data_IF_832653225752
#
_entry.id   IF_832653225752
#
_cell.length_a   1.000
_cell.length_b   1.000
_cell.length_c   1.000
_cell.angle_alpha   90.00
_cell.angle_beta   90.00
_cell.angle_gamma   90.00
#
_symmetry.space_group_name_H-M   'P 1'
#
loop_
_entity.id
_entity.type
_entity.pdbx_description
1 polymer ?
#
# COMPACT_ATOMS: atom_id res chain seq x y z
N UNK A 1 -18.76 -26.38 -44.03
CA UNK A 1 -18.85 -26.50 -42.70
C UNK A 1 -18.19 -25.30 -42.36
N UNK A 2 -18.04 -23.68 -42.34
CA UNK A 2 -17.50 -22.85 -42.02
C UNK A 2 -17.45 -22.05 -40.91
N UNK A 3 -16.92 -22.79 -40.47
CA UNK A 3 -17.06 -21.92 -38.50
C UNK A 3 -16.64 -20.60 -38.39
N UNK A 4 -18.14 -20.10 -37.84
CA UNK A 4 -18.07 -18.62 -37.64
C UNK A 4 -16.84 -18.27 -36.93
N UNK A 5 -16.27 -16.84 -36.80
CA UNK A 5 -15.64 -16.36 -35.92
C UNK A 5 -16.53 -16.40 -34.73
N UNK A 6 -15.85 -16.61 -33.60
CA UNK A 6 -16.41 -16.51 -32.34
C UNK A 6 -16.60 -14.66 -31.59
N UNK A 7 -17.66 -14.04 -31.06
CA UNK A 7 -17.64 -13.00 -30.68
C UNK A 7 -16.06 -12.21 -30.38
N UNK A 8 -15.77 -10.94 -30.61
CA UNK A 8 -14.88 -10.15 -30.09
C UNK A 8 -14.67 -10.29 -28.78
N UNK A 9 -13.36 -10.90 -28.06
CA UNK A 9 -13.03 -11.17 -26.41
C UNK A 9 -13.07 -9.03 -26.15
N UNK A 10 -14.19 -8.71 -25.47
CA UNK A 10 -13.95 -7.26 -25.23
C UNK A 10 -12.85 -7.22 -24.12
N UNK A 11 -11.69 -6.33 -25.06
CA UNK A 11 -10.57 -6.37 -23.92
C UNK A 11 -11.38 -5.01 -22.77
N UNK A 12 -11.46 -5.71 -21.76
CA UNK A 12 -11.63 -5.03 -20.21
C UNK A 12 -10.68 -4.18 -20.24
N UNK A 13 -10.75 -2.85 -20.48
CA UNK A 13 -9.92 -1.88 -20.32
C UNK A 13 -10.39 -1.20 -19.01
N UNK A 14 -9.09 -1.59 -17.88
CA UNK A 14 -9.12 -1.12 -16.87
C UNK A 14 -8.73 -0.23 -16.76
N UNK A 15 -9.51 0.84 -15.93
CA UNK A 15 -9.24 2.59 -15.92
C UNK A 15 -7.71 2.67 -15.64
N UNK A 16 -6.75 3.41 -16.34
CA UNK A 16 -6.00 4.26 -15.68
C UNK A 16 -6.07 5.16 -14.80
N UNK A 17 -5.32 5.08 -13.70
CA UNK A 17 -5.44 6.07 -12.53
C UNK A 17 -5.15 7.42 -12.97
N UNK A 18 -5.10 8.20 -13.33
CA UNK A 18 -4.27 9.65 -13.51
C UNK A 18 -3.77 10.49 -12.52
N UNK A 19 -4.28 10.26 -11.42
CA UNK A 19 -4.09 11.16 -10.44
C UNK A 19 -4.85 10.34 -8.98
N UNK A 20 -4.38 9.78 -7.64
CA UNK A 20 -5.46 10.22 -6.64
C UNK A 20 -5.82 11.07 -5.95
N UNK A 21 -7.26 11.15 -5.31
CA UNK A 21 -7.22 12.09 -4.64
C UNK A 21 -6.33 12.63 -3.37
N UNK A 22 -6.98 13.85 -3.11
CA UNK A 22 -6.00 14.28 -1.92
C UNK A 22 -6.14 13.51 -0.61
N UNK A 23 -5.44 13.65 0.17
CA UNK A 23 -5.78 11.99 1.53
C UNK A 23 -5.74 10.44 0.96
N UNK A 24 -5.79 10.25 -0.23
CA UNK A 24 -5.86 8.83 -0.73
C UNK A 24 -4.44 8.28 -0.73
N UNK A 25 -4.84 6.79 -0.54
CA UNK A 25 -3.06 6.26 -0.93
C UNK A 25 -2.85 6.87 -2.55
N UNK A 26 -1.49 7.19 -2.72
CA UNK A 26 -1.55 7.49 -4.12
C UNK A 26 0.00 6.37 -4.68
N UNK A 27 1.05 6.16 -3.71
CA UNK A 27 1.99 5.26 -4.01
C UNK A 27 2.31 4.22 -2.88
N UNK A 28 3.41 3.08 -3.09
CA UNK A 28 3.92 2.52 -2.33
C UNK A 28 5.46 2.28 -2.36
N UNK A 29 5.89 2.36 -1.45
CA UNK A 29 7.55 1.66 -1.32
C UNK A 29 8.10 0.59 -0.72
N UNK A 30 8.53 -0.37 -1.24
CA UNK A 30 9.38 -1.78 -0.28
C UNK A 30 10.77 -1.05 -0.06
N UNK A 31 10.91 -1.20 1.19
CA UNK A 31 12.47 -0.64 2.00
C UNK A 31 12.88 -2.01 1.62
N UNK A 32 14.17 -2.67 1.28
CA UNK A 32 14.62 -4.08 1.60
C UNK A 32 16.18 -3.69 1.63
N UNK A 33 16.61 -5.01 2.19
CA UNK A 33 17.89 -5.31 2.62
C UNK A 33 18.62 -6.23 1.41
N UNK A 34 17.34 -6.72 0.43
CA UNK A 34 18.23 -7.18 -0.98
C UNK A 34 16.84 -7.01 -2.16
N UNK A 35 17.58 -6.15 -2.47
CA UNK A 35 16.34 -5.46 -3.26
C UNK A 35 16.38 -6.50 -5.16
N UNK A 36 17.46 -7.22 -5.62
CA UNK A 36 17.49 -7.63 -6.47
C UNK A 36 16.46 -9.31 -5.96
N UNK A 37 16.79 -9.87 -5.00
CA UNK A 37 15.79 -10.51 -4.25
C UNK A 37 14.20 -10.25 -4.54
N UNK A 38 13.98 -9.60 -4.46
CA UNK A 38 12.79 -8.75 -4.03
C UNK A 38 12.23 -8.95 -5.29
N UNK A 39 13.11 -8.10 -6.60
CA UNK A 39 12.81 -7.67 -7.51
C UNK A 39 11.95 -9.01 -8.34
N UNK A 40 13.23 -10.05 -8.39
CA UNK A 40 12.68 -11.47 -8.50
C UNK A 40 12.02 -11.95 -8.15
N UNK A 41 11.54 -12.02 -6.83
CA UNK A 41 9.99 -12.54 -6.13
C UNK A 41 8.73 -12.08 -6.43
N UNK A 42 8.64 -10.33 -6.57
CA UNK A 42 7.76 -9.85 -7.29
C UNK A 42 7.74 -9.54 -8.68
N UNK A 43 8.30 -9.94 -9.31
CA UNK A 43 8.52 -10.11 -10.70
C UNK A 43 7.86 -11.54 -11.01
N UNK A 44 8.11 -12.49 -10.06
CA UNK A 44 7.64 -13.91 -10.24
C UNK A 44 6.24 -13.64 -10.33
N UNK A 45 6.04 -13.19 -8.60
CA UNK A 45 4.42 -13.55 -7.90
C UNK A 45 3.38 -12.79 -8.69
N UNK A 46 4.02 -11.46 -9.02
CA UNK A 46 2.94 -10.22 -9.65
C UNK A 46 2.53 -10.08 -10.89
N UNK A 47 3.88 -10.64 -11.40
CA UNK A 47 4.57 -10.19 -12.77
C UNK A 47 4.98 -8.92 -13.13
N UNK A 48 5.58 -8.42 -12.22
CA UNK A 48 6.22 -7.19 -12.25
C UNK A 48 7.55 -6.62 -13.36
N UNK A 49 7.99 -5.20 -14.15
CA UNK A 49 9.25 -5.27 -14.66
C UNK A 49 9.44 -4.45 -13.91
N UNK A 50 10.44 -3.88 -14.01
CA UNK A 50 11.44 -3.35 -13.00
C UNK A 50 12.52 -2.07 -14.00
N UNK A 51 12.36 -1.08 -13.35
CA UNK A 51 13.39 -0.02 -14.31
C UNK A 51 13.79 0.67 -13.27
N UNK A 52 15.56 1.03 -13.09
CA UNK A 52 16.33 1.84 -12.34
C UNK A 52 15.93 3.26 -12.48
N UNK A 53 15.19 3.86 -11.50
CA UNK A 53 15.09 5.50 -11.72
C UNK A 53 16.17 6.48 -11.98
N UNK A 54 17.47 6.02 -12.23
CA UNK A 54 18.47 7.24 -12.52
C UNK A 54 19.54 6.92 -11.25
N UNK A 55 21.03 7.40 -11.54
CA UNK A 55 21.89 7.91 -10.41
C UNK A 55 21.31 8.89 -10.26
N UNK A 56 20.72 9.67 -9.84
CA UNK A 56 20.33 10.82 -9.10
C UNK A 56 19.42 10.69 -7.76
N UNK A 57 18.06 9.17 -8.21
CA UNK A 57 17.70 9.06 -7.69
C UNK A 57 18.03 8.09 -6.63
N UNK A 58 19.42 7.75 -6.33
CA UNK A 58 19.79 6.94 -5.06
C UNK A 58 19.96 5.05 -5.55
N UNK A 59 20.01 4.75 -6.55
CA UNK A 59 19.37 3.55 -6.78
C UNK A 59 17.76 2.81 -6.06
N UNK A 60 16.89 3.98 -6.91
CA UNK A 60 15.58 3.99 -6.85
C UNK A 60 15.29 3.11 -7.94
N UNK A 61 14.07 2.20 -7.96
CA UNK A 61 13.69 1.23 -8.84
C UNK A 61 11.99 1.22 -8.74
N UNK A 62 11.82 1.84 -9.63
CA UNK A 62 10.53 1.58 -10.38
C UNK A 62 9.77 -0.03 -10.70
N UNK A 63 9.34 -0.21 -10.18
CA UNK A 63 8.27 -1.42 -10.36
C UNK A 63 7.03 -0.45 -11.36
N UNK A 64 6.71 -1.61 -12.54
CA UNK A 64 4.92 -1.54 -13.47
C UNK A 64 4.89 -3.52 -13.76
N UNK A 65 3.48 -2.63 -13.54
CA UNK A 65 2.32 -3.74 -14.07
C UNK A 65 1.43 -3.62 -15.44
N UNK A 66 1.92 -4.35 -16.22
CA UNK A 66 1.78 -4.46 -17.87
C UNK A 66 2.34 -2.61 -18.35
N UNK A 67 3.44 -2.50 -18.27
CA UNK A 67 4.02 -1.50 -18.16
C UNK A 67 3.65 -0.06 -17.63
N UNK A 68 2.73 -0.36 -16.31
CA UNK A 68 2.16 0.81 -15.52
C UNK A 68 2.68 0.69 -14.38
N UNK A 69 2.86 2.11 -13.55
CA UNK A 69 3.60 2.61 -12.37
C UNK A 69 2.79 1.47 -11.27
N UNK A 70 3.27 1.24 -10.11
CA UNK A 70 2.84 0.00 -9.25
C UNK A 70 3.08 0.37 -8.35
N UNK A 71 4.10 0.46 -8.01
CA UNK A 71 5.09 0.38 -6.72
C UNK A 71 6.60 1.14 -6.84
N UNK A 72 7.47 1.65 -5.81
CA UNK A 72 8.90 1.84 -5.68
C UNK A 72 9.52 0.58 -4.93
N UNK A 73 10.59 0.49 -5.30
CA UNK A 73 11.40 -0.16 -4.49
C UNK A 73 13.08 1.12 -3.87
N UNK A 74 13.21 0.49 -3.15
CA UNK A 74 14.72 0.82 -2.39
C UNK A 74 15.75 0.08 -1.77
N UNK A 75 16.78 0.78 -1.65
CA UNK A 75 18.16 -0.58 -0.46
C UNK A 75 17.42 0.21 0.79
N UNK A 76 17.29 -0.83 2.01
CA UNK A 76 17.09 -0.61 3.51
C UNK A 76 18.78 0.22 3.72
N UNK A 77 18.93 1.21 4.19
CA UNK A 77 20.37 1.71 4.54
C UNK A 77 20.48 0.58 6.36
N UNK A 78 20.84 -0.29 6.05
CA UNK A 78 21.68 -0.69 7.53
C UNK A 78 21.92 0.07 8.77
N UNK A 79 22.54 1.08 8.68
CA UNK A 79 22.29 1.57 9.91
C UNK A 79 21.04 2.18 10.44
N UNK A 80 19.94 2.25 9.45
CA UNK A 80 18.60 2.58 10.69
C UNK A 80 17.99 1.48 11.08
N UNK A 81 18.87 -0.01 11.55
CA UNK A 81 18.42 -0.89 11.92
C UNK A 81 17.02 -1.49 11.72
N UNK A 82 16.21 -0.81 10.51
CA UNK A 82 14.51 -1.03 10.42
C UNK A 82 14.69 -2.26 9.41
N UNK A 83 13.13 -2.78 10.01
CA UNK A 83 13.19 -4.07 9.24
C UNK A 83 12.60 -3.78 7.86
N UNK A 84 12.52 -4.70 7.14
CA UNK A 84 11.94 -4.48 5.33
C UNK A 84 10.77 -4.35 5.82
N UNK A 85 10.16 -3.29 4.90
CA UNK A 85 8.83 -3.03 4.62
C UNK A 85 8.21 -2.15 3.45
N UNK A 86 6.73 -2.52 3.40
CA UNK A 86 6.31 -1.17 2.96
C UNK A 86 5.69 -0.05 3.83
N UNK A 87 5.84 0.83 2.54
CA UNK A 87 5.46 2.08 3.12
C UNK A 87 4.38 2.51 2.25
N UNK A 88 3.61 2.94 2.66
CA UNK A 88 1.91 3.82 1.64
C UNK A 88 2.22 5.65 2.34
N UNK A 89 2.30 5.98 0.76
CA UNK A 89 2.00 7.48 0.79
C UNK A 89 0.97 7.73 0.09
N UNK A 90 0.51 9.07 0.92
CA UNK A 90 -0.61 9.77 0.87
C UNK A 90 -0.77 11.29 -0.13
N UNK A 91 -1.36 11.12 -0.87
CA UNK A 91 -1.64 12.51 -1.71
C UNK A 91 -1.82 13.68 -0.91
N UNK A 92 -0.91 14.68 -1.26
CA UNK A 92 -1.52 15.89 -0.75
C UNK A 92 -0.88 16.97 -1.65
N UNK A 93 -1.54 17.96 -1.79
CA UNK A 93 -1.46 19.21 -2.94
C UNK A 93 -0.46 20.34 -1.77
N UNK A 94 -0.38 20.20 -0.80
CA UNK A 94 0.19 20.94 0.19
C UNK A 94 1.11 20.20 1.21
N UNK A 95 2.61 19.83 0.97
CA UNK A 95 3.24 18.71 1.54
C UNK A 95 3.63 19.62 3.07
N UNK A 96 4.03 20.96 2.61
CA UNK A 96 4.52 21.75 4.37
C UNK A 96 3.20 22.10 5.22
N UNK A 97 1.65 22.11 4.77
CA UNK A 97 0.99 22.22 5.15
C UNK A 97 0.61 21.17 5.79
N UNK A 98 0.75 19.80 5.26
CA UNK A 98 0.36 18.79 6.12
C UNK A 98 1.14 18.20 7.21
N UNK A 99 2.04 18.71 6.83
CA UNK A 99 3.39 18.17 7.94
C UNK A 99 3.27 18.81 8.95
N UNK A 100 2.33 20.70 8.60
CA UNK A 100 2.67 21.49 9.82
C UNK A 100 1.55 20.67 10.49
N UNK A 101 0.28 19.84 9.97
CA UNK A 101 -0.72 19.92 10.49
C UNK A 101 -1.26 18.49 11.06
N UNK A 102 -0.48 17.60 10.53
CA UNK A 102 0.17 16.10 11.30
C UNK A 102 1.07 16.39 12.42
N UNK A 103 1.80 17.09 12.60
CA UNK A 103 2.97 17.58 14.02
C UNK A 103 1.92 18.24 14.87
N UNK A 104 0.86 19.12 14.41
CA UNK A 104 0.12 19.98 15.88
C UNK A 104 -1.13 18.90 16.08
N UNK A 105 -1.18 17.63 15.32
CA UNK A 105 -2.38 16.48 15.63
C UNK A 105 -2.21 15.30 16.61
N UNK A 106 -0.22 15.46 16.83
CA UNK A 106 0.32 14.83 17.61
C UNK A 106 0.97 13.36 17.05
N UNK A 107 0.75 13.32 15.78
CA UNK A 107 2.27 13.12 14.49
C UNK A 107 3.35 13.49 14.59
N UNK A 108 4.45 12.54 13.79
CA UNK A 108 5.97 12.92 14.07
C UNK A 108 6.32 12.67 12.71
N UNK A 109 6.88 14.15 12.54
CA UNK A 109 7.67 14.04 11.13
C UNK A 109 9.33 13.67 11.17
N UNK A 110 9.13 11.90 10.73
CA UNK A 110 10.54 11.73 10.82
C UNK A 110 11.63 11.75 9.63
N UNK A 111 11.01 12.58 8.37
CA UNK A 111 11.66 12.98 7.51
C UNK A 111 11.16 13.77 6.97
N UNK A 112 11.39 15.51 7.74
CA UNK A 112 10.94 16.44 6.69
C UNK A 112 10.57 16.64 5.20
N UNK A 113 9.77 17.83 4.94
CA UNK A 113 9.74 17.63 3.32
C UNK A 113 10.74 17.84 2.88
N UNK A 114 11.14 17.09 1.60
CA UNK A 114 11.77 17.20 0.85
C UNK A 114 11.77 16.97 -0.54
N UNK A 115 12.54 17.94 -1.75
CA UNK A 115 12.16 17.34 -3.05
C UNK A 115 13.00 15.92 -3.47
N UNK A 116 11.90 15.48 -4.06
CA UNK A 116 12.62 14.43 -5.52
C UNK A 116 12.45 15.17 -6.61
N UNK A 117 13.74 15.64 -7.39
CA UNK A 117 13.62 16.05 -8.62
C UNK A 117 12.54 15.68 -9.56
N UNK A 118 12.14 16.84 -10.31
CA UNK A 118 11.17 16.40 -10.96
C UNK A 118 9.94 15.72 -11.09
N UNK A 119 9.77 14.88 -9.94
CA UNK A 119 9.09 13.42 -9.69
C UNK A 119 8.38 14.37 -8.46
N UNK A 120 8.50 15.13 -7.51
CA UNK A 120 7.54 15.72 -6.53
C UNK A 120 8.26 16.02 -4.89
N UNK A 121 7.20 16.32 -4.04
CA UNK A 121 7.99 16.37 -2.38
C UNK A 121 7.54 15.29 -1.82
N UNK A 122 8.00 14.91 -0.55
CA UNK A 122 7.84 13.60 0.26
C UNK A 122 8.59 13.57 1.29
N UNK A 123 7.83 13.46 2.32
CA UNK A 123 8.09 13.46 4.05
C UNK A 123 7.61 11.92 4.20
N UNK A 124 7.97 11.65 5.56
CA UNK A 124 8.07 10.16 6.04
C UNK A 124 7.76 10.73 7.50
N UNK A 125 6.13 10.12 7.96
CA UNK A 125 5.83 10.36 9.45
C UNK A 125 5.42 9.17 10.14
N UNK A 126 4.80 9.26 11.36
CA UNK A 126 3.95 8.04 12.00
C UNK A 126 3.16 9.29 12.54
N UNK A 127 1.99 8.31 12.76
CA UNK A 127 0.31 8.77 13.46
C UNK A 127 0.64 9.08 15.01
N UNK A 128 -0.08 9.36 16.11
CA UNK A 128 0.14 9.47 17.06
C UNK A 128 0.34 7.97 17.66
N UNK A 129 -0.42 6.59 17.72
CA UNK A 129 -0.19 5.38 17.59
C UNK A 129 1.26 4.82 17.03
N UNK A 130 2.37 5.86 16.29
CA UNK A 130 3.50 5.29 15.78
C UNK A 130 3.12 4.24 14.38
N UNK A 131 2.13 4.66 14.20
CA UNK A 131 2.08 4.00 12.48
C UNK A 131 3.12 4.89 11.44
N UNK A 132 3.63 3.83 11.17
CA UNK A 132 4.41 4.71 9.51
C UNK A 132 3.91 4.91 8.24
N UNK A 133 3.85 6.38 7.66
CA UNK A 133 3.02 6.57 6.92
C UNK A 133 4.07 7.43 6.06
N UNK A 134 3.84 7.83 4.49
CA UNK A 134 4.86 8.98 3.54
C UNK A 134 3.83 10.10 2.88
N UNK A 135 4.02 11.47 3.12
CA UNK A 135 3.24 12.34 2.33
C UNK A 135 3.91 12.33 0.93
N UNK A 136 3.11 12.57 -0.30
CA UNK A 136 3.65 12.94 -1.31
C UNK A 136 3.09 13.85 -1.72
N UNK A 137 3.45 15.13 -2.44
CA UNK A 137 3.25 16.26 -3.35
C UNK A 137 3.62 15.70 -4.49
N UNK A 138 2.94 15.26 -5.73
CA UNK A 138 2.77 14.83 -7.08
C UNK A 138 3.76 16.92 -7.61
N UNK A 139 4.52 15.97 -8.62
CA UNK A 139 4.97 17.09 -10.05
C UNK A 139 4.85 15.98 -11.16
N UNK A 140 6.09 15.58 -11.87
CA UNK A 140 5.88 14.43 -12.72
C UNK A 140 5.36 13.27 -12.22
N UNK A 141 5.52 12.86 -10.90
CA UNK A 141 5.59 11.38 -10.62
C UNK A 141 3.76 11.51 -9.81
N UNK A 142 2.84 10.87 -10.66
CA UNK A 142 1.31 11.20 -9.96
C UNK A 142 0.81 9.87 -9.56
N UNK A 143 1.79 9.04 -8.89
CA UNK A 143 1.74 8.13 -8.22
C UNK A 143 1.24 6.36 -8.68
N UNK A 144 0.65 5.70 -8.61
CA UNK A 144 -0.04 4.24 -8.87
C UNK A 144 -1.22 4.84 -10.05
N UNK A 145 -0.82 4.05 -11.34
CA UNK A 145 -1.40 4.05 -12.48
C UNK A 145 -2.78 3.02 -12.73
N UNK A 146 -2.28 1.61 -11.85
CA UNK A 146 -2.71 0.22 -11.94
C UNK A 146 -3.09 0.32 -10.19
N UNK A 147 -4.79 -0.37 -10.12
CA UNK A 147 -5.24 -0.31 -8.77
C UNK A 147 -6.19 -1.72 -8.84
N UNK A 148 -6.60 -1.92 -7.89
CA UNK A 148 -7.95 -3.38 -7.89
C UNK A 148 -8.14 -4.28 -8.77
N UNK A 149 -6.86 -4.35 -9.34
CA UNK A 149 -6.38 -6.15 -10.19
C UNK A 149 -5.68 -6.79 -9.73
N UNK A 150 -5.49 -7.87 -10.03
CA UNK A 150 -4.63 -8.90 -9.68
C UNK A 150 -2.91 -8.58 -9.64
N UNK A 151 -1.81 -8.41 -8.53
CA UNK A 151 -0.62 -7.90 -8.59
C UNK A 151 -0.79 -7.05 -8.33
N UNK A 152 -1.76 -5.67 -7.93
CA UNK A 152 -2.05 -4.63 -7.71
C UNK A 152 -2.51 -4.65 -6.35
N UNK A 153 -2.14 -2.69 -6.12
CA UNK A 153 -2.97 -2.57 -4.42
C UNK A 153 -4.36 -2.33 -4.68
N UNK A 154 -5.17 -3.06 -3.89
CA UNK A 154 -6.45 -3.60 -4.15
C UNK A 154 -7.29 -2.95 -2.46
N UNK A 155 -6.61 -2.51 -1.61
CA UNK A 155 -6.96 -2.55 -0.50
C UNK A 155 -5.61 -1.38 0.72
N UNK A 156 -5.97 -0.56 1.12
CA UNK A 156 -5.07 -0.37 2.32
C UNK A 156 -5.02 -0.34 4.03
N UNK A 157 -5.26 -0.81 4.91
CA UNK A 157 -5.72 -0.89 5.88
C UNK A 157 -4.59 -0.76 7.44
N UNK A 158 -5.10 -0.01 8.19
CA UNK A 158 -4.43 0.56 9.24
C UNK A 158 -4.83 -0.46 10.23
N UNK A 159 -4.30 -1.23 11.15
CA UNK A 159 -4.22 -1.80 12.58
C UNK A 159 -3.83 -0.86 13.25
N UNK A 160 -4.34 0.12 14.47
CA UNK A 160 -4.08 0.93 14.80
C UNK A 160 -4.62 0.50 16.75
N UNK A 161 -4.08 0.95 17.52
CA UNK A 161 -3.99 0.58 18.82
C UNK A 161 -5.00 1.65 19.53
N UNK A 162 -4.86 2.81 18.98
CA UNK A 162 -5.50 3.80 19.36
C UNK A 162 -6.65 4.01 18.30
N UNK A 163 -8.04 3.31 18.27
CA UNK A 163 -9.01 3.61 17.08
C UNK A 163 -9.36 5.42 16.88
N UNK A 164 -9.85 5.48 18.29
CA UNK A 164 -10.72 7.00 17.92
C UNK A 164 -9.94 7.80 17.81
N UNK A 165 -8.56 7.78 18.24
CA UNK A 165 -7.24 8.88 17.95
C UNK A 165 -6.81 8.82 16.40
N UNK A 166 -6.54 7.87 15.97
CA UNK A 166 -6.49 7.48 14.53
C UNK A 166 -7.15 7.61 13.81
N UNK A 167 -8.96 7.39 13.82
CA UNK A 167 -9.63 7.80 12.72
C UNK A 167 -9.85 9.49 12.83
N UNK A 168 -9.94 10.28 14.40
CA UNK A 168 -9.99 11.43 14.21
C UNK A 168 -8.30 12.19 13.77
N UNK A 169 -7.03 11.80 13.94
CA UNK A 169 -5.89 11.94 13.12
C UNK A 169 -6.12 12.28 11.36
N UNK A 170 -6.00 11.05 11.06
CA UNK A 170 -6.46 10.83 9.55
C UNK A 170 -7.43 11.83 9.20
N UNK A 171 -8.79 11.80 9.42
CA UNK A 171 -9.70 13.22 9.44
C UNK A 171 -9.01 14.62 9.44
N UNK A 172 -8.45 15.01 10.53
CA UNK A 172 -7.71 16.47 10.37
C UNK A 172 -6.67 16.71 9.39
N UNK A 173 -5.44 15.05 9.48
CA UNK A 173 -4.67 15.91 8.18
C UNK A 173 -4.80 15.88 7.17
N UNK A 174 -5.80 14.55 6.45
CA UNK A 174 -6.32 14.51 5.45
C UNK A 174 -7.65 14.66 4.89
N UNK A 175 -8.65 15.24 5.80
CA UNK A 175 -9.87 15.61 5.60
C UNK A 175 -10.63 14.47 4.85
N UNK A 176 -10.28 13.14 5.49
CA UNK A 176 -10.92 11.89 5.06
C UNK A 176 -12.69 12.23 5.72
N UNK A 177 -13.37 11.62 4.91
CA UNK A 177 -15.00 11.00 4.88
C UNK A 177 -14.80 9.52 5.46
N UNK A 178 -15.48 9.41 6.54
CA UNK A 178 -15.24 8.11 7.03
C UNK A 178 -16.59 7.48 7.49
N UNK A 179 -16.77 6.39 7.27
CA UNK A 179 -18.23 5.70 7.76
C UNK A 179 -17.54 4.37 8.42
N UNK A 180 -18.32 4.39 9.54
CA UNK A 180 -18.37 3.45 10.27
C UNK A 180 -19.03 2.18 9.88
N UNK A 181 -18.09 0.90 9.80
CA UNK A 181 -18.56 -0.49 9.08
C UNK A 181 -18.91 -1.60 10.24
N UNK A 182 -18.46 -1.81 11.03
CA UNK A 182 -18.75 -1.77 12.51
C UNK A 182 -18.11 -1.20 13.52
N UNK A 183 -19.07 -0.96 14.57
CA UNK A 183 -18.35 -0.35 16.31
C UNK A 183 -19.16 -1.17 17.09
N UNK A 184 -18.73 -2.53 17.25
CA UNK A 184 -18.79 -3.43 18.22
C UNK A 184 -17.50 -3.40 18.67
N UNK A 185 -17.41 -4.22 20.24
CA UNK A 185 -16.55 -4.53 21.05
C UNK A 185 -15.52 -5.47 20.17
N UNK A 186 -16.24 -6.43 19.44
CA UNK A 186 -15.34 -7.78 18.96
C UNK A 186 -15.02 -7.55 17.82
N UNK A 187 -15.20 -6.33 16.99
CA UNK A 187 -14.79 -5.75 15.44
C UNK A 187 -15.65 -4.17 15.63
N UNK A 188 -14.23 -3.71 15.56
CA UNK A 188 -14.51 -1.99 15.04
C UNK A 188 -13.82 -1.81 13.76
N UNK A 189 -14.20 -0.85 12.87
CA UNK A 189 -13.81 -0.59 11.71
C UNK A 189 -14.27 0.25 10.95
N UNK A 190 -13.70 1.01 10.47
CA UNK A 190 -14.07 2.71 9.74
C UNK A 190 -13.24 2.64 8.18
N UNK A 191 -14.25 2.77 7.68
CA UNK A 191 -13.54 3.08 6.01
C UNK A 191 -13.69 4.54 5.63
N UNK A 192 -12.66 4.71 4.51
CA UNK A 192 -12.50 6.28 4.11
C UNK A 192 -12.96 6.29 2.53
N UNK A 193 -13.50 7.76 2.23
CA UNK A 193 -14.44 7.68 1.23
C UNK A 193 -13.69 8.44 0.24
N UNK A 194 -13.59 8.53 -0.84
CA UNK A 194 -12.57 9.76 -1.92
C UNK A 194 -13.22 9.48 -3.19
N UNK A 195 -14.38 10.06 -3.07
CA UNK A 195 -15.05 10.49 -4.32
C UNK A 195 -16.35 9.26 -3.92
N UNK A 196 -16.87 8.50 -4.61
CA UNK A 196 -17.64 6.96 -4.55
C UNK A 196 -17.11 6.26 -4.38
N UNK A 197 -15.33 5.99 -4.14
CA UNK A 197 -14.71 4.57 -4.13
C UNK A 197 -14.07 5.15 -2.41
N UNK A 198 -14.02 3.55 -1.96
CA UNK A 198 -13.22 3.46 -0.59
C UNK A 198 -12.08 2.91 -0.76
N UNK A 199 -11.20 3.10 -0.53
CA UNK A 199 -9.47 2.87 -1.00
C UNK A 199 -8.97 2.44 0.46
N UNK A 200 -9.44 2.37 1.62
CA UNK A 200 -8.95 2.09 2.52
C UNK A 200 -9.46 2.04 3.90
N UNK A 201 -9.02 1.63 4.93
CA UNK A 201 -9.61 1.45 6.48
C UNK A 201 -9.11 1.32 7.43
N UNK A 202 -9.83 1.57 8.49
CA UNK A 202 -8.92 1.41 9.92
C UNK A 202 -9.17 0.43 10.98
N UNK A 203 -8.52 0.06 11.48
CA UNK A 203 -9.33 -1.39 12.36
C UNK A 203 -8.83 -1.17 13.54
N UNK A 204 -9.56 -1.32 14.42
CA UNK A 204 -8.73 -1.37 16.33
C UNK A 204 -8.14 -2.74 15.88
N UNK A 205 -6.89 -2.75 16.59
CA UNK A 205 -6.14 -3.78 16.61
C UNK A 205 -5.51 -3.82 18.04
N UNK A 206 -6.10 -2.77 19.29
CA UNK A 206 -6.24 -3.42 20.40
C UNK A 206 -6.24 -4.59 21.22
N UNK A 207 -6.98 -5.29 20.67
CA UNK A 207 -6.54 -7.17 21.21
C UNK A 207 -5.97 -7.91 19.98
N UNK A 208 -5.28 -7.45 19.20
CA UNK A 208 -4.94 -8.25 18.06
C UNK A 208 -3.65 -7.68 17.73
N UNK A 209 -2.75 -6.84 18.25
CA UNK A 209 -1.78 -6.34 17.92
C UNK A 209 -1.24 -6.89 19.87
N UNK A 210 0.61 -7.39 19.29
CA UNK A 210 1.28 -7.85 20.99
C UNK A 210 1.35 -6.12 21.27
N UNK A 211 1.68 -6.53 22.45
CA UNK A 211 1.57 -5.84 23.78
C UNK A 211 2.10 -4.86 23.89
N UNK A 212 3.56 -4.92 23.02
CA UNK A 212 4.54 -3.61 22.42
C UNK A 212 4.74 -3.48 20.65
N UNK A 213 3.73 -4.27 20.37
CA UNK A 213 3.63 -4.01 18.76
C UNK A 213 3.22 -2.45 18.28
N UNK A 214 3.95 -2.13 17.58
CA UNK A 214 3.63 -0.53 17.16
C UNK A 214 2.13 -0.70 16.20
N UNK A 215 1.06 0.35 16.34
CA UNK A 215 0.40 0.32 14.66
C UNK A 215 0.85 0.23 13.88
N UNK A 216 -0.15 -0.35 12.64
CA UNK A 216 0.51 -0.46 11.07
C UNK A 216 -0.44 -0.26 10.16
N UNK A 217 0.20 -0.37 9.22
CA UNK A 217 -0.35 0.30 7.44
C UNK A 217 0.12 -1.26 6.84
N UNK A 218 -1.08 -1.78 6.48
CA UNK A 218 -0.77 -2.90 5.75
C UNK A 218 -1.44 -2.97 4.13
N UNK A 219 -0.48 -3.78 3.31
CA UNK A 219 -0.78 -2.90 1.79
C UNK A 219 -1.80 -4.71 1.60
N UNK A 220 -2.78 -4.75 0.79
CA UNK A 220 -3.15 -5.67 -0.07
C UNK A 220 -3.48 -5.74 -1.15
N UNK A 221 -2.66 -6.84 -2.05
CA UNK A 221 -2.14 -6.97 -3.17
C UNK A 221 -3.75 -7.98 -3.61
N UNK A 222 -4.20 -7.81 -5.03
CA UNK A 222 -4.99 -8.42 -5.66
C UNK A 222 -4.20 -10.23 -6.19
N UNK A 223 -5.07 -11.01 -6.20
CA UNK A 223 -5.21 -11.95 -6.38
C UNK A 223 -5.94 -12.91 -7.32
N UNK A 224 -6.31 -13.39 -8.59
CA UNK A 224 -7.34 -13.87 -9.08
C UNK A 224 -7.23 -15.33 -8.51
N UNK A 225 -6.09 -15.68 -7.71
CA UNK A 225 -6.04 -16.97 -6.80
C UNK A 225 -5.54 -17.08 -5.71
N UNK A 226 -5.69 -16.79 -4.45
CA UNK A 226 -5.46 -16.61 -3.52
C UNK A 226 -4.22 -17.57 -2.90
N UNK A 227 -4.61 -18.92 -2.87
CA UNK A 227 -4.00 -20.02 -2.97
C UNK A 227 -2.79 -20.79 -3.87
N UNK A 228 -3.36 -20.08 -4.80
CA UNK A 228 -1.92 -20.26 -6.00
C UNK A 228 -0.76 -19.62 -5.84
N UNK A 229 -1.42 -18.13 -5.55
CA UNK A 229 -0.38 -16.73 -5.25
C UNK A 229 0.42 -17.52 -3.55
N UNK A 230 0.03 -17.97 -2.74
CA UNK A 230 0.51 -18.23 -1.63
C UNK A 230 1.52 -19.54 -1.80
N UNK A 231 1.25 -20.05 -2.83
CA UNK A 231 2.35 -21.58 -3.45
C UNK A 231 2.89 -20.40 -4.17
N UNK A 232 2.95 -20.36 -5.15
CA UNK A 232 4.18 -19.33 -5.61
C UNK A 232 5.30 -18.40 -4.78
N UNK A 233 4.18 -17.61 -3.51
CA UNK A 233 5.03 -17.37 -2.91
C UNK A 233 6.11 -18.18 -2.23
N UNK A 234 5.81 -19.24 -1.48
CA UNK A 234 6.36 -20.47 -0.59
C UNK A 234 7.79 -21.18 -1.73
N UNK A 235 6.80 -21.39 -2.54
CA UNK A 235 8.32 -21.91 -4.11
C UNK A 235 9.34 -21.07 -3.63
N UNK A 236 9.30 -19.77 -4.38
CA UNK A 236 9.85 -18.41 -4.56
C UNK A 236 10.48 -18.08 -2.90
N UNK A 237 10.52 -18.31 -2.08
CA UNK A 237 11.41 -18.34 -0.74
C UNK A 237 10.56 -17.42 0.36
N UNK A 238 9.23 -16.89 -0.13
CA UNK A 238 8.60 -16.41 1.00
C UNK A 238 8.02 -16.70 1.94
N UNK A 239 7.26 -16.16 2.54
CA UNK A 239 6.51 -17.13 3.72
C UNK A 239 5.11 -16.78 4.45
N UNK A 240 4.23 -17.76 4.23
CA UNK A 240 2.87 -18.02 4.69
C UNK A 240 2.54 -17.29 6.22
N UNK A 241 2.06 -16.07 6.12
CA UNK A 241 1.91 -15.87 8.10
C UNK A 241 0.56 -15.86 8.76
N UNK A 242 -0.04 -16.27 7.37
CA UNK A 242 -1.84 -16.69 7.63
C UNK A 242 -2.34 -16.99 6.33
N UNK A 243 -2.72 -18.06 6.84
CA UNK A 243 -3.62 -19.06 5.72
C UNK A 243 -4.47 -18.35 5.44
N UNK A 244 -4.92 -18.34 3.38
CA UNK A 244 -5.98 -17.78 2.82
C UNK A 244 -7.18 -18.61 3.65
N UNK A 245 -8.29 -17.41 4.30
CA UNK A 245 -9.46 -17.91 5.05
C UNK A 245 -10.42 -16.49 3.86
N UNK A 246 -11.60 -17.26 4.14
CA UNK A 246 -13.06 -16.84 3.24
C UNK A 246 -13.83 -15.90 4.16
N UNK A 247 -13.30 -14.43 3.72
CA UNK A 247 -14.61 -13.24 4.58
C UNK A 247 -15.60 -13.11 3.96
N UNK A 248 -16.35 -12.22 4.84
CA UNK A 248 -17.35 -11.38 3.90
C UNK A 248 -16.79 -10.18 2.65
N UNK A 249 -15.24 -10.06 3.52
CA UNK A 249 -14.59 -9.21 2.17
C UNK A 249 -13.66 -9.48 1.55
N UNK A 250 -13.61 -11.15 0.84
CA UNK A 250 -13.32 -11.83 -0.18
C UNK A 250 -12.15 -13.14 0.72
N UNK A 251 -11.65 -13.86 -0.22
CA UNK A 251 -10.39 -14.67 0.47
C UNK A 251 -9.30 -14.32 1.25
N UNK A 252 -8.64 -13.50 2.11
CA UNK A 252 -7.56 -13.15 2.30
C UNK A 252 -6.44 -14.02 3.31
N UNK A 253 -4.97 -13.51 2.77
CA UNK A 253 -4.59 -13.94 3.32
C UNK A 253 -3.30 -13.55 3.89
N UNK A 254 -2.48 -13.35 4.26
CA UNK A 254 -1.15 -12.55 4.94
C UNK A 254 0.63 -13.55 4.56
N UNK A 255 0.99 -12.96 3.83
CA UNK A 255 2.72 -13.37 3.68
C UNK A 255 3.85 -12.30 3.53
N UNK A 256 4.69 -12.76 3.81
CA UNK A 256 6.03 -12.10 3.90
C UNK A 256 6.86 -12.44 2.45
N UNK A 257 7.72 -11.18 1.84
CA UNK A 257 8.55 -11.84 0.72
C UNK A 257 9.99 -12.51 1.22
N UNK A 258 11.46 -12.95 0.43
CA UNK A 258 11.91 -13.35 1.49
C UNK A 258 12.87 -12.37 1.90
N UNK A 259 12.72 -11.49 2.04
CA UNK A 259 13.30 -10.31 3.01
C UNK A 259 12.69 -9.77 4.43
N UNK A 260 11.55 -10.40 4.46
CA UNK A 260 10.37 -10.24 5.47
C UNK A 260 9.55 -8.88 5.39
N UNK A 261 9.53 -8.59 4.05
CA UNK A 261 8.73 -7.33 4.35
C UNK A 261 7.26 -8.41 4.17
N UNK A 262 6.24 -7.61 4.78
CA UNK A 262 4.87 -8.07 5.07
C UNK A 262 4.00 -7.70 4.21
N UNK A 263 3.19 -8.12 3.45
CA UNK A 263 1.79 -8.11 3.07
C UNK A 263 0.87 -8.58 3.11
N UNK A 264 -0.51 -8.32 2.35
CA UNK A 264 -1.60 -9.15 2.23
C UNK A 264 -2.22 -9.46 1.19
N UNK A 265 -2.77 -10.51 0.39
CA UNK A 265 -3.61 -10.78 -0.66
C UNK A 265 -5.22 -10.85 -0.37
N UNK A 266 -5.36 -10.41 -1.46
CA UNK A 266 -7.36 -10.12 -1.22
C UNK A 266 -7.76 -10.68 -2.93
N UNK A 267 -8.67 -11.82 -2.66
CA UNK A 267 -9.40 -12.06 -4.03
C UNK A 267 -9.98 -11.05 -4.65
N UNK A 268 -9.63 -10.87 -5.95
CA UNK A 268 -10.44 -9.65 -6.39
C UNK A 268 -11.84 -9.76 -6.33
N UNK A 269 -12.84 -8.93 -6.16
CA UNK A 269 -14.29 -8.57 -5.85
C UNK A 269 -14.70 -8.77 -7.48
N UNK A 270 -15.61 -10.13 -7.78
CA UNK A 270 -16.20 -9.70 -8.56
C UNK A 270 -17.64 -9.18 -9.29
#
# INVERSE_FOLDING_TARGET
MTRMPGPPIEEVIVPVRYRAPVGAPTWIDLTSSDVDRARDFYGIVFGWTFEAAGPEYGGYINAAKDGHPVAGLMANNPEWQAPDRWTIFFHTDDINATVSTLTAAGGLSCIAPMEVPAKGFMSLATDPSGAPFGCWQPLDHHGFEVIGEAGAPVWHQLTTRDYPAAVAFYREVFGWRTEHISDSDEFRYTTAWFGDEQLLGVMDGSGLLPDDGPSTWSIFFGAEDVDKTLQTITDNGGAVLRAAEDTPYGRLASAADPTGAVFNLSSLRR
#
